data_IF_140724188502
#
_entry.id   IF_140724188502
#
_cell.length_a   1.000
_cell.length_b   1.000
_cell.length_c   1.000
_cell.angle_alpha   90.00
_cell.angle_beta   90.00
_cell.angle_gamma   90.00
#
_symmetry.space_group_name_H-M   'P 1'
#
loop_
_entity.id
_entity.type
_entity.pdbx_description
1 polymer ?
#
# COMPACT_ATOMS: atom_id res chain seq x y z
N UNK A 1 -20.79 -15.23 10.48
CA UNK A 1 -21.01 -15.05 9.06
C UNK A 1 -20.69 -16.08 7.85
N UNK A 2 -20.98 -16.20 6.83
CA UNK A 2 -20.39 -17.08 6.24
C UNK A 2 -19.08 -16.09 5.58
N UNK A 3 -18.11 -17.44 5.69
CA UNK A 3 -16.94 -16.63 4.97
C UNK A 3 -16.97 -16.28 4.00
N UNK A 4 -16.49 -15.20 3.10
CA UNK A 4 -16.61 -14.89 1.97
C UNK A 4 -15.70 -15.58 0.97
N UNK A 5 -16.25 -16.16 -0.32
CA UNK A 5 -15.29 -17.07 -1.48
C UNK A 5 -14.37 -16.75 -1.86
N UNK A 6 -14.25 -15.51 -1.47
CA UNK A 6 -12.58 -14.82 -1.99
C UNK A 6 -11.02 -14.85 -0.67
N UNK A 7 -11.23 -14.72 0.26
CA UNK A 7 -10.65 -15.13 1.20
C UNK A 7 -10.48 -16.51 1.12
N UNK A 8 -11.39 -17.14 1.09
CA UNK A 8 -11.14 -18.94 0.76
C UNK A 8 -10.31 -19.46 -0.54
N UNK A 9 -10.47 -18.22 -1.60
CA UNK A 9 -9.26 -18.41 -3.11
C UNK A 9 -7.71 -18.00 -2.36
N UNK A 10 -7.67 -16.89 -1.80
CA UNK A 10 -6.78 -16.45 -1.37
C UNK A 10 -5.71 -17.61 -0.06
N UNK A 11 -7.04 -17.98 0.85
CA UNK A 11 -6.16 -18.76 1.34
C UNK A 11 -5.81 -20.06 0.86
N UNK A 12 -6.45 -20.85 -0.06
CA UNK A 12 -5.94 -22.00 -0.87
C UNK A 12 -4.94 -21.69 -1.75
N UNK A 13 -4.61 -20.49 -1.96
CA UNK A 13 -3.26 -20.39 -2.51
C UNK A 13 -2.48 -20.43 -1.79
N UNK A 14 -2.47 -19.87 -0.56
CA UNK A 14 -1.14 -19.57 0.51
C UNK A 14 -1.21 -21.38 1.09
N UNK A 15 -1.79 -22.03 1.15
CA UNK A 15 -2.20 -23.13 1.21
C UNK A 15 -1.37 -24.21 0.09
N UNK A 16 -1.45 -24.02 -1.05
CA UNK A 16 -0.65 -24.62 -1.97
C UNK A 16 0.87 -24.00 -2.18
N UNK A 17 0.89 -23.02 -1.31
CA UNK A 17 2.49 -22.43 -1.79
C UNK A 17 3.41 -23.15 -0.25
N UNK A 18 2.22 -23.17 0.57
CA UNK A 18 2.95 -23.86 2.03
C UNK A 18 3.42 -24.98 1.61
N UNK A 19 2.48 -25.92 1.27
CA UNK A 19 2.47 -27.15 0.49
C UNK A 19 3.94 -27.10 -0.39
N UNK A 20 4.05 -26.39 -1.36
CA UNK A 20 4.81 -26.29 -2.40
C UNK A 20 6.93 -26.43 -1.94
N UNK A 21 6.73 -25.66 -0.51
CA UNK A 21 7.07 -24.87 0.21
C UNK A 21 7.97 -25.81 1.09
N UNK A 22 7.07 -27.02 1.59
CA UNK A 22 7.55 -28.28 2.27
C UNK A 22 8.06 -28.70 1.39
N UNK A 23 8.20 -29.45 0.05
CA UNK A 23 8.99 -30.17 -1.03
C UNK A 23 10.09 -29.50 -1.59
N UNK A 24 10.34 -27.93 -1.13
CA UNK A 24 11.46 -27.40 -2.33
C UNK A 24 12.60 -27.71 -1.36
N UNK A 25 13.72 -27.98 -1.85
CA UNK A 25 14.85 -28.76 -1.65
C UNK A 25 16.27 -27.69 -0.89
N UNK A 26 15.93 -26.24 -0.76
CA UNK A 26 16.26 -25.59 -0.06
C UNK A 26 16.50 -24.86 1.44
N UNK A 27 15.18 -24.98 2.36
CA UNK A 27 14.75 -24.63 3.14
C UNK A 27 13.80 -25.58 4.47
N UNK A 28 14.91 -26.56 4.84
CA UNK A 28 14.25 -27.82 5.54
C UNK A 28 13.10 -27.03 6.60
N UNK A 29 11.54 -27.23 6.59
CA UNK A 29 11.24 -27.19 7.95
C UNK A 29 11.76 -28.07 9.40
N UNK A 30 11.82 -27.33 10.45
CA UNK A 30 12.12 -28.21 11.82
C UNK A 30 11.25 -29.97 11.90
N UNK A 31 10.10 -30.04 10.91
CA UNK A 31 9.63 -30.80 10.63
C UNK A 31 8.46 -30.96 9.56
N UNK A 32 8.05 -31.98 9.08
CA UNK A 32 7.20 -32.07 8.02
C UNK A 32 5.82 -32.14 9.19
N UNK A 33 4.93 -31.22 8.56
CA UNK A 33 3.36 -31.23 8.97
C UNK A 33 2.28 -31.03 7.72
N UNK A 34 1.04 -31.46 8.38
CA UNK A 34 0.27 -31.35 7.66
C UNK A 34 -0.72 -30.29 7.44
N UNK A 35 -1.66 -29.71 6.80
CA UNK A 35 -2.22 -27.98 6.55
C UNK A 35 -3.52 -28.56 5.72
N UNK A 36 -4.71 -28.40 7.17
CA UNK A 36 -5.79 -28.17 6.86
C UNK A 36 -6.60 -27.06 6.72
N UNK A 37 -8.15 -27.20 6.41
CA UNK A 37 -8.99 -25.84 6.15
C UNK A 37 -10.28 -26.41 6.84
N UNK A 38 -9.98 -26.33 8.29
CA UNK A 38 -11.26 -26.46 9.30
C UNK A 38 -11.42 -25.21 10.28
N UNK A 39 -12.52 -25.09 10.93
CA UNK A 39 -12.42 -24.16 12.26
C UNK A 39 -11.99 -24.97 13.43
N UNK A 40 -10.51 -24.16 13.65
CA UNK A 40 -9.72 -24.39 14.63
C UNK A 40 -10.21 -24.72 16.17
N UNK A 41 -11.52 -24.53 16.62
CA UNK A 41 -12.34 -24.78 17.73
C UNK A 41 -13.24 -25.98 16.96
N UNK A 42 -13.49 -26.64 16.32
CA UNK A 42 -13.63 -27.87 15.96
C UNK A 42 -12.97 -28.62 15.15
N UNK A 43 -11.84 -28.10 14.96
CA UNK A 43 -10.51 -29.54 14.96
C UNK A 43 -10.17 -30.28 16.14
N UNK A 44 -10.32 -31.91 15.63
CA UNK A 44 -9.43 -32.47 16.67
C UNK A 44 -8.52 -33.29 16.26
N UNK A 45 -7.35 -32.57 17.16
CA UNK A 45 -5.77 -33.12 16.72
C UNK A 45 -6.01 -34.80 17.06
N UNK A 46 -5.79 -35.86 15.89
CA UNK A 46 -6.18 -37.33 16.22
C UNK A 46 -4.54 -37.87 16.26
N UNK A 47 -3.63 -37.09 15.32
CA UNK A 47 -2.35 -37.99 15.13
C UNK A 47 -0.96 -36.95 16.20
N UNK A 48 -0.77 -38.49 17.15
CA UNK A 48 0.72 -37.76 17.96
C UNK A 48 1.78 -37.79 17.18
N UNK A 49 2.12 -36.45 17.22
CA UNK A 49 3.69 -36.60 16.82
C UNK A 49 3.95 -35.78 15.25
N UNK A 50 2.70 -35.66 14.63
CA UNK A 50 2.25 -35.17 13.37
C UNK A 50 1.58 -33.28 13.44
N UNK A 51 2.25 -32.10 13.43
CA UNK A 51 1.46 -31.15 13.74
C UNK A 51 0.85 -31.09 12.77
N UNK A 52 -0.51 -30.56 12.77
CA UNK A 52 -1.20 -29.81 12.02
C UNK A 52 -1.37 -28.03 11.49
N UNK A 53 -1.58 -27.61 10.75
CA UNK A 53 -1.70 -25.78 10.38
C UNK A 53 -3.14 -25.69 9.85
N UNK A 54 -4.15 -24.96 10.81
CA UNK A 54 -5.21 -24.59 10.27
C UNK A 54 -5.61 -23.15 10.47
N UNK A 55 -5.79 -22.93 9.10
CA UNK A 55 -6.51 -22.09 8.62
C UNK A 55 -8.03 -21.59 8.52
N UNK A 56 -8.27 -20.04 9.42
CA UNK A 56 -9.77 -19.79 9.84
C UNK A 56 -9.93 -18.68 9.49
N UNK A 57 -10.49 -18.14 8.85
CA UNK A 57 -11.20 -16.83 8.30
C UNK A 57 -12.24 -16.37 9.40
N UNK A 58 -12.10 -15.54 10.85
CA UNK A 58 -12.45 -15.25 11.34
C UNK A 58 -13.52 -14.11 11.34
N UNK A 59 -12.91 -12.89 11.06
CA UNK A 59 -13.91 -11.68 10.37
C UNK A 59 -13.45 -10.86 9.33
N UNK A 60 -14.38 -9.83 8.44
CA UNK A 60 -13.76 -9.47 7.88
C UNK A 60 -14.71 -7.84 8.28
N UNK A 61 -13.75 -7.06 7.20
CA UNK A 61 -14.27 -5.70 7.55
C UNK A 61 -13.92 -4.77 6.12
N UNK A 62 -15.24 -4.11 5.19
CA UNK A 62 -15.05 -3.31 4.14
C UNK A 62 -13.97 -2.06 4.50
N UNK A 63 -13.00 -2.20 4.27
CA UNK A 63 -12.21 -0.91 4.63
C UNK A 63 -12.31 0.27 3.67
N UNK A 64 -12.85 -0.03 2.29
CA UNK A 64 -13.03 0.79 1.24
C UNK A 64 -13.89 0.81 0.04
N UNK A 65 -13.89 1.26 -0.54
CA UNK A 65 -15.21 0.67 -1.78
C UNK A 65 -15.28 2.10 -2.83
N UNK A 66 -14.42 1.44 -4.25
CA UNK A 66 -14.92 2.35 -5.28
C UNK A 66 -16.19 2.08 -6.21
N UNK A 67 -16.08 2.27 -7.23
CA UNK A 67 -17.61 1.82 -8.40
C UNK A 67 -16.74 0.28 -8.53
N UNK A 68 -15.60 -0.28 -8.92
CA UNK A 68 -15.32 -1.49 -9.29
C UNK A 68 -14.34 -2.02 -8.23
N UNK A 69 -14.01 -1.28 -7.51
CA UNK A 69 -13.23 -2.54 -6.62
C UNK A 69 -13.79 -1.89 -5.09
N UNK A 70 -13.33 -3.67 -4.24
CA UNK A 70 -13.48 -3.35 -2.56
C UNK A 70 -11.70 -3.12 -2.08
N UNK A 71 -11.72 -2.97 -1.01
CA UNK A 71 -10.62 -2.98 -0.05
C UNK A 71 -10.98 -3.72 0.94
N UNK A 72 -11.09 -5.09 1.27
CA UNK A 72 -11.22 -5.60 2.36
C UNK A 72 -10.09 -6.31 3.29
N UNK A 73 -10.21 -6.37 4.59
CA UNK A 73 -9.73 -6.40 5.67
C UNK A 73 -10.04 -7.53 6.28
N UNK A 74 -9.20 -8.82 6.23
CA UNK A 74 -9.81 -10.24 6.81
C UNK A 74 -8.82 -10.06 7.99
N UNK A 75 -9.50 -10.98 9.05
CA UNK A 75 -8.73 -11.70 10.27
C UNK A 75 -8.64 -13.05 10.19
N UNK A 76 -7.43 -13.90 9.95
CA UNK A 76 -7.54 -14.97 9.59
C UNK A 76 -6.62 -15.66 10.92
N UNK A 77 -7.04 -16.26 11.90
CA UNK A 77 -6.36 -16.99 12.91
C UNK A 77 -6.03 -18.61 12.23
N UNK A 78 -3.78 -18.55 11.98
CA UNK A 78 -3.57 -19.60 11.90
C UNK A 78 -3.17 -20.34 13.22
N UNK A 79 -3.48 -21.83 13.30
CA UNK A 79 -3.25 -22.51 14.39
C UNK A 79 -2.52 -23.61 14.25
N UNK A 80 -1.26 -23.74 15.00
CA UNK A 80 -0.31 -24.74 14.49
C UNK A 80 -0.79 -25.95 15.95
N UNK A 81 -1.05 -26.95 15.66
CA UNK A 81 -1.29 -28.25 16.77
C UNK A 81 -0.72 -29.41 16.58
N UNK A 82 -0.93 -29.89 17.89
CA UNK A 82 -0.17 -31.37 17.31
C UNK A 82 -0.65 -32.68 18.96
N UNK A 83 -0.83 -33.62 19.20
CA UNK A 83 -1.05 -34.38 20.65
C UNK A 83 0.05 -34.65 21.03
N UNK A 84 0.69 -34.33 22.08
CA UNK A 84 1.64 -34.35 22.84
C UNK A 84 1.53 -35.43 23.92
N UNK A 85 2.64 -36.01 24.46
CA UNK A 85 2.57 -37.12 25.20
C UNK A 85 2.47 -36.66 26.79
N UNK A 86 3.24 -35.34 26.42
CA UNK A 86 2.79 -34.48 28.25
C UNK A 86 3.42 -33.55 28.39
N UNK A 87 3.75 -32.07 29.70
CA UNK A 87 4.62 -31.09 29.62
C UNK A 87 5.71 -31.16 28.75
N UNK A 88 6.54 -32.22 29.70
CA UNK A 88 7.90 -32.66 29.24
C UNK A 88 7.92 -33.02 27.94
N UNK A 89 7.81 -33.35 27.00
CA UNK A 89 7.86 -33.74 25.88
C UNK A 89 8.34 -33.00 25.12
N UNK A 90 9.37 -33.75 24.58
CA UNK A 90 10.71 -32.68 23.82
C UNK A 90 10.30 -32.44 22.21
N UNK A 91 8.75 -33.07 22.19
CA UNK A 91 8.50 -32.59 20.89
C UNK A 91 8.23 -30.76 20.66
N UNK A 92 7.65 -29.90 22.44
CA UNK A 92 7.08 -28.84 22.74
C UNK A 92 8.35 -27.54 21.58
N UNK A 93 9.26 -28.21 22.34
CA UNK A 93 10.67 -27.36 21.42
C UNK A 93 10.40 -27.44 20.11
N UNK A 94 10.21 -28.48 19.68
CA UNK A 94 10.55 -28.55 18.08
C UNK A 94 9.46 -27.45 17.52
N UNK A 95 8.27 -27.98 18.02
CA UNK A 95 6.92 -27.08 17.54
C UNK A 95 6.91 -25.85 17.79
N UNK A 96 7.44 -25.26 19.00
CA UNK A 96 7.87 -23.71 19.45
C UNK A 96 9.17 -23.06 17.95
N UNK A 97 10.25 -24.24 17.37
CA UNK A 97 10.55 -23.39 15.99
C UNK A 97 9.84 -23.74 15.09
N UNK A 98 8.85 -24.53 14.70
CA UNK A 98 8.33 -24.79 13.86
C UNK A 98 7.46 -23.53 13.56
N UNK A 99 6.83 -23.30 14.79
CA UNK A 99 5.95 -22.02 15.13
C UNK A 99 6.34 -20.66 13.96
N UNK A 100 7.85 -20.62 15.07
CA UNK A 100 8.63 -19.21 14.43
C UNK A 100 8.58 -19.70 13.34
N UNK A 101 9.52 -20.56 12.61
CA UNK A 101 9.21 -20.72 10.75
C UNK A 101 8.10 -20.21 9.97
N UNK A 102 7.24 -20.81 10.89
CA UNK A 102 5.62 -20.40 9.98
C UNK A 102 5.69 -19.07 10.30
N UNK A 103 5.99 -18.64 11.52
CA UNK A 103 5.73 -16.82 11.33
C UNK A 103 6.30 -16.27 10.29
N UNK A 104 7.85 -16.20 10.28
CA UNK A 104 8.69 -15.82 9.66
C UNK A 104 8.60 -16.20 8.13
N UNK A 105 8.23 -17.55 7.79
CA UNK A 105 7.41 -17.97 6.28
C UNK A 105 6.26 -17.08 5.76
N UNK A 106 4.99 -16.76 7.01
CA UNK A 106 4.16 -16.07 6.49
C UNK A 106 4.14 -14.70 6.43
N UNK A 107 5.72 -13.89 7.18
CA UNK A 107 5.72 -12.51 7.05
C UNK A 107 6.44 -12.12 5.50
N UNK A 108 6.97 -13.36 4.62
CA UNK A 108 7.68 -12.94 3.90
C UNK A 108 6.83 -13.05 2.48
N UNK A 109 5.54 -13.90 2.76
CA UNK A 109 4.77 -14.71 1.54
C UNK A 109 3.45 -13.45 1.11
N UNK A 110 3.72 -13.69 0.02
CA UNK A 110 2.30 -12.91 -0.59
C UNK A 110 0.68 -13.56 -0.73
N UNK A 111 -0.44 -13.46 -0.65
CA UNK A 111 -1.53 -13.48 -0.69
C UNK A 111 -2.46 -13.29 -2.25
N UNK A 112 -3.36 -14.28 -2.86
CA UNK A 112 -2.87 -13.88 -4.34
C UNK A 112 -4.43 -13.03 -4.49
N UNK A 113 -4.14 -11.84 -4.88
CA UNK A 113 -5.00 -10.82 -4.79
C UNK A 113 -4.95 -9.49 -3.97
N UNK A 114 -3.85 -10.01 -2.83
CA UNK A 114 -3.36 -9.18 -1.40
C UNK A 114 -2.32 -9.23 -0.66
N UNK A 115 -2.32 -9.00 -0.10
CA UNK A 115 -0.77 -8.86 1.15
C UNK A 115 -1.17 -9.07 2.50
N UNK A 116 0.02 -9.78 3.44
CA UNK A 116 -0.73 -9.78 4.73
C UNK A 116 0.21 -8.31 5.59
N UNK A 117 -0.56 -7.82 6.08
CA UNK A 117 -0.32 -6.44 6.79
C UNK A 117 0.33 -6.94 7.93
N UNK A 118 -0.15 -7.71 8.90
CA UNK A 118 -0.01 -7.52 10.39
C UNK A 118 0.29 -9.39 11.04
N UNK A 119 0.92 -9.48 11.84
CA UNK A 119 0.58 -11.27 12.53
C UNK A 119 1.02 -11.03 13.70
N UNK A 120 0.00 -10.74 14.74
CA UNK A 120 -0.42 -10.62 16.02
C UNK A 120 0.24 -11.98 16.66
N UNK A 121 1.02 -12.68 17.40
CA UNK A 121 1.53 -13.74 17.97
C UNK A 121 0.63 -13.63 19.05
N UNK A 122 -1.15 -13.96 19.03
CA UNK A 122 -2.06 -14.18 20.08
C UNK A 122 -2.09 -14.91 21.44
N UNK A 123 -1.17 -15.96 21.07
CA UNK A 123 -0.47 -16.82 22.47
C UNK A 123 0.63 -17.88 21.80
N UNK A 124 1.58 -18.05 23.19
CA UNK A 124 2.67 -19.16 22.99
C UNK A 124 2.14 -19.47 24.11
N UNK A 125 1.51 -20.47 24.06
CA UNK A 125 1.16 -21.77 24.61
C UNK A 125 1.19 -21.33 26.38
N UNK A 126 -0.38 -21.28 26.69
CA UNK A 126 -0.76 -21.40 28.22
C UNK A 126 -0.22 -22.73 28.52
N UNK A 127 1.61 -22.99 28.99
CA UNK A 127 1.48 -24.44 29.45
C UNK A 127 1.16 -24.61 30.82
N UNK A 128 0.34 -24.04 31.46
CA UNK A 128 -0.62 -24.38 32.76
C UNK A 128 -1.92 -25.00 32.39
N UNK A 129 -2.37 -24.81 30.88
CA UNK A 129 -3.44 -25.18 30.95
C UNK A 129 -3.30 -26.82 29.78
N UNK A 130 -2.11 -27.38 29.82
CA UNK A 130 -1.57 -28.89 29.09
C UNK A 130 -2.07 -29.48 30.04
N UNK A 131 -3.05 -30.26 29.74
CA UNK A 131 -3.75 -31.74 30.73
C UNK A 131 -2.87 -32.87 30.14
N UNK A 132 -2.15 -34.10 30.81
CA UNK A 132 -1.29 -34.81 30.48
C UNK A 132 -2.63 -35.82 29.89
N UNK A 133 -2.75 -36.78 29.02
CA UNK A 133 -1.85 -36.28 27.62
C UNK A 133 -2.88 -34.97 27.25
N UNK A 134 -1.98 -34.30 26.44
CA UNK A 134 -2.22 -32.73 26.06
C UNK A 134 -2.18 -32.64 24.64
N UNK A 135 -2.51 -30.83 24.26
CA UNK A 135 -2.43 -30.57 22.71
C UNK A 135 -2.05 -29.55 22.61
N UNK A 136 -0.91 -29.44 22.36
CA UNK A 136 0.00 -28.30 21.91
C UNK A 136 -0.38 -27.35 20.69
N UNK A 137 -1.03 -26.70 21.45
CA UNK A 137 -1.86 -25.10 20.27
C UNK A 137 -0.97 -23.86 20.13
N UNK A 138 -0.59 -23.58 18.98
CA UNK A 138 -0.14 -21.58 19.25
C UNK A 138 -0.69 -21.17 18.08
N UNK A 139 -1.29 -20.20 18.40
CA UNK A 139 -2.15 -19.07 17.28
C UNK A 139 -1.17 -17.88 16.89
N UNK A 140 -1.92 -17.76 15.89
CA UNK A 140 -1.31 -16.35 14.78
C UNK A 140 -2.67 -15.95 14.93
N UNK A 141 -2.65 -14.65 14.68
CA UNK A 141 -3.90 -13.91 14.51
C UNK A 141 -3.26 -12.77 12.71
N UNK A 142 -3.16 -13.28 11.42
CA UNK A 142 -3.20 -12.25 10.36
C UNK A 142 -4.26 -11.53 9.63
N UNK A 143 -3.86 -9.99 9.73
CA UNK A 143 -4.22 -9.22 9.09
C UNK A 143 -4.24 -9.53 7.47
N UNK A 144 -5.11 -9.79 6.87
CA UNK A 144 -4.88 -9.99 4.99
C UNK A 144 -5.89 -8.91 4.57
N UNK A 145 -5.19 -8.33 3.94
CA UNK A 145 -5.70 -7.39 2.87
C UNK A 145 -5.98 -7.82 1.41
N UNK A 146 -7.09 -8.12 1.32
CA UNK A 146 -7.63 -8.01 -0.27
C UNK A 146 -8.22 -6.79 -1.05
N UNK A 147 -7.67 -7.48 -2.32
CA UNK A 147 -8.05 -6.48 -3.19
C UNK A 147 -9.11 -6.72 -4.26
N UNK A 148 -10.76 -6.45 -3.66
CA UNK A 148 -11.43 -7.35 -4.91
C UNK A 148 -12.32 -6.47 -5.73
N UNK A 149 -12.56 -7.08 -6.82
CA UNK A 149 -12.83 -6.60 -8.51
C UNK A 149 -12.12 -6.81 -9.44
N UNK A 150 -12.88 -6.43 -10.37
CA UNK A 150 -11.99 -6.62 -11.69
C UNK A 150 -11.30 -5.33 -11.99
N UNK A 151 -9.99 -5.93 -12.82
CA UNK A 151 -9.23 -5.01 -13.29
C UNK A 151 -10.22 -3.92 -14.23
N UNK A 152 -9.77 -2.95 -14.13
CA UNK A 152 -10.05 -1.90 -15.21
C UNK A 152 -9.73 -2.73 -16.66
N UNK A 153 -10.48 -2.11 -17.75
CA UNK A 153 -10.75 -2.99 -19.01
C UNK A 153 -9.49 -1.96 -19.75
N UNK A 154 -8.06 -2.60 -20.77
CA UNK A 154 -7.38 -1.73 -21.61
C UNK A 154 -8.58 -0.68 -22.31
N UNK A 155 -7.85 0.96 -21.35
CA UNK A 155 -8.04 1.74 -21.82
C UNK A 155 -8.30 3.08 -23.27
N UNK A 156 -9.76 2.56 -23.79
CA UNK A 156 -9.88 3.81 -24.57
C UNK A 156 -9.63 4.88 -24.34
N UNK A 157 -9.62 6.13 -24.62
CA UNK A 157 -8.98 7.43 -24.29
C UNK A 157 -10.43 7.87 -23.57
N UNK A 158 -10.14 7.96 -22.37
CA UNK A 158 -11.44 8.82 -21.35
C UNK A 158 -10.33 9.95 -20.62
N UNK A 159 -11.92 10.81 -20.58
CA UNK A 159 -11.24 12.04 -19.19
C UNK A 159 -9.95 11.61 -18.39
N UNK A 160 -10.34 10.17 -17.88
CA UNK A 160 -9.62 9.96 -16.20
C UNK A 160 -8.21 9.48 -16.98
N UNK A 161 -8.13 8.92 -18.38
CA UNK A 161 -6.84 8.53 -18.83
C UNK A 161 -6.11 10.02 -19.05
N UNK A 162 -6.75 10.80 -19.84
CA UNK A 162 -5.73 12.10 -19.79
C UNK A 162 -5.26 12.39 -18.16
N UNK A 163 -6.27 12.68 -17.35
CA UNK A 163 -6.15 13.11 -15.72
C UNK A 163 -4.32 12.14 -15.51
N UNK A 164 -5.05 10.98 -15.70
CA UNK A 164 -3.62 9.61 -15.18
C UNK A 164 -2.37 10.36 -16.28
N UNK A 165 -2.64 11.02 -17.39
CA UNK A 165 -1.20 11.17 -17.87
C UNK A 165 -0.64 12.42 -17.87
N UNK A 166 -1.65 13.32 -17.38
CA UNK A 166 -1.49 14.91 -17.13
C UNK A 166 -0.17 14.70 -15.41
N UNK A 167 -1.42 13.72 -14.53
CA UNK A 167 -0.58 13.58 -13.68
C UNK A 167 1.29 12.76 -13.62
N UNK A 168 1.18 11.48 -14.16
CA UNK A 168 2.45 10.91 -14.76
C UNK A 168 3.54 11.94 -15.26
N UNK A 169 2.83 13.41 -16.21
CA UNK A 169 3.69 14.04 -16.88
C UNK A 169 4.38 14.78 -16.00
N UNK A 170 3.34 15.26 -14.79
CA UNK A 170 4.33 16.03 -13.79
C UNK A 170 5.02 15.19 -12.64
N UNK A 171 5.28 13.91 -12.73
CA UNK A 171 5.73 13.11 -12.07
C UNK A 171 7.39 13.13 -12.64
N UNK A 172 7.31 12.97 -14.22
CA UNK A 172 7.97 12.81 -15.08
C UNK A 172 9.00 14.03 -15.54
N UNK A 173 8.33 15.37 -15.09
CA UNK A 173 8.89 16.75 -14.81
C UNK A 173 9.67 16.68 -13.56
N UNK A 174 9.16 15.77 -12.72
CA UNK A 174 10.33 16.37 -11.36
C UNK A 174 10.86 15.29 -11.05
N UNK A 175 11.12 13.94 -11.77
CA UNK A 175 11.97 12.63 -11.76
C UNK A 175 13.26 13.41 -12.40
N UNK A 176 13.00 14.17 -13.83
CA UNK A 176 14.25 14.59 -14.66
C UNK A 176 14.81 15.90 -14.33
N UNK A 177 14.48 16.84 -13.33
CA UNK A 177 14.89 17.84 -12.67
C UNK A 177 16.08 18.09 -12.55
N UNK A 178 16.65 18.90 -12.57
CA UNK A 178 18.41 18.95 -11.66
C UNK A 178 18.29 19.79 -10.29
N UNK A 179 17.92 18.84 -9.22
CA UNK A 179 17.46 18.89 -8.39
C UNK A 179 19.28 19.85 -7.97
N UNK A 180 19.30 20.92 -6.87
CA UNK A 180 20.00 21.33 -6.11
C UNK A 180 21.08 20.24 -5.17
N UNK A 181 22.55 20.47 -5.13
CA UNK A 181 23.23 19.33 -4.52
C UNK A 181 22.77 19.60 -3.06
N UNK A 182 22.53 18.41 -1.89
CA UNK A 182 22.35 17.68 -1.14
C UNK A 182 20.98 17.44 -1.16
N UNK A 183 19.51 17.75 -1.84
CA UNK A 183 18.69 17.15 -2.03
C UNK A 183 18.40 16.11 -2.62
N UNK A 184 18.74 14.64 -1.89
CA UNK A 184 18.15 13.42 -2.21
C UNK A 184 17.17 12.89 -1.64
N UNK A 185 15.86 12.80 -2.60
CA UNK A 185 14.79 12.27 -2.51
C UNK A 185 14.51 10.94 -3.35
N UNK A 186 13.16 10.60 -3.13
CA UNK A 186 12.67 9.00 -4.40
C UNK A 186 11.25 9.60 -3.83
N UNK A 187 11.16 8.87 -5.29
CA UNK A 187 9.37 8.92 -5.51
C UNK A 187 8.95 7.80 -4.82
N UNK A 188 8.64 7.99 -3.45
CA UNK A 188 7.87 7.05 -2.77
C UNK A 188 6.55 7.18 -2.94
N UNK A 189 5.72 7.95 -3.05
CA UNK A 189 3.88 7.79 -3.86
C UNK A 189 4.09 8.23 -4.64
N UNK A 190 3.57 7.22 -5.93
CA UNK A 190 3.50 7.10 -7.08
C UNK A 190 2.26 6.69 -7.62
N UNK A 191 1.17 6.68 -7.33
CA UNK A 191 -0.26 5.90 -7.82
C UNK A 191 -0.95 7.14 -7.00
N UNK A 192 -2.29 7.32 -7.17
CA UNK A 192 -3.49 7.97 -6.58
C UNK A 192 -3.59 7.04 -5.27
N UNK A 193 -3.45 5.80 -5.35
CA UNK A 193 -3.41 4.88 -3.46
C UNK A 193 -2.53 5.33 -2.46
N UNK A 194 -1.54 5.59 -3.47
CA UNK A 194 -0.44 6.11 -2.37
C UNK A 194 -0.72 7.28 -1.83
N UNK A 195 -1.36 8.26 -2.64
CA UNK A 195 -1.65 9.71 -1.95
C UNK A 195 -2.91 9.96 -0.91
N UNK A 196 -3.67 9.14 -1.54
CA UNK A 196 -4.83 8.90 -0.42
C UNK A 196 -4.63 8.08 0.79
N UNK A 197 -3.44 6.86 1.01
CA UNK A 197 -2.93 6.45 1.87
C UNK A 197 -1.96 7.51 2.99
N UNK A 198 -1.35 8.26 2.11
CA UNK A 198 -0.91 9.45 2.61
C UNK A 198 -1.86 10.67 3.06
N UNK A 199 -2.64 10.81 2.46
CA UNK A 199 -3.95 11.78 2.99
C UNK A 199 -4.42 10.95 4.72
N UNK A 200 -4.48 10.11 4.30
CA UNK A 200 -5.15 9.00 5.89
C UNK A 200 -4.16 9.37 6.69
N UNK A 201 -3.12 9.30 6.60
CA UNK A 201 -1.83 9.04 7.57
C UNK A 201 -2.02 10.23 8.08
N UNK A 202 -2.28 11.41 7.36
CA UNK A 202 -2.01 13.45 7.65
C UNK A 202 -0.27 13.33 7.50
N UNK A 203 0.74 12.35 6.35
CA UNK A 203 1.43 12.86 5.98
C UNK A 203 2.56 11.89 6.41
N UNK A 204 3.94 12.16 5.84
CA UNK A 204 4.91 10.99 5.65
C UNK A 204 5.58 10.60 7.19
N UNK A 205 6.05 9.55 7.17
CA UNK A 205 6.87 9.06 8.11
C UNK A 205 8.37 9.80 8.46
N UNK A 206 9.33 9.93 9.48
CA UNK A 206 10.26 10.93 9.50
C UNK A 206 11.31 10.05 8.72
N UNK A 207 11.33 8.54 8.73
CA UNK A 207 12.61 8.12 7.50
C UNK A 207 12.00 8.25 6.19
N UNK A 208 10.97 8.78 5.92
CA UNK A 208 10.32 8.60 4.32
C UNK A 208 11.07 10.28 3.80
N UNK A 209 11.55 11.39 4.92
CA UNK A 209 11.91 12.79 4.50
C UNK A 209 13.36 12.57 4.12
N UNK A 210 13.53 13.25 3.09
CA UNK A 210 12.49 14.41 1.89
C UNK A 210 11.21 13.62 1.45
N UNK A 211 10.28 13.99 1.30
CA UNK A 211 9.07 13.36 0.44
C UNK A 211 8.17 14.12 -0.49
N UNK A 212 8.01 13.22 -0.80
CA UNK A 212 7.24 14.43 -2.95
C UNK A 212 5.97 13.67 -2.74
N UNK A 213 4.78 14.08 -2.65
CA UNK A 213 3.49 13.71 -3.25
C UNK A 213 2.71 15.19 -4.06
N UNK A 214 1.90 14.34 -5.25
CA UNK A 214 1.05 14.59 -6.51
C UNK A 214 -0.07 14.65 -6.74
N UNK A 215 -1.19 15.16 -6.16
CA UNK A 215 -2.51 14.85 -5.75
C UNK A 215 -2.96 16.00 -6.31
N UNK A 216 -4.40 15.23 -7.03
CA UNK A 216 -5.61 16.20 -7.57
C UNK A 216 -6.18 17.01 -6.24
N UNK A 217 -6.00 18.35 -6.68
CA UNK A 217 -6.28 19.61 -5.48
C UNK A 217 -8.38 19.27 -5.88
N UNK A 218 -9.08 19.18 -4.87
CA UNK A 218 -10.43 19.16 -4.81
C UNK A 218 -11.18 19.65 -5.69
N UNK A 219 -12.00 19.36 -6.63
CA UNK A 219 -13.44 19.65 -7.57
C UNK A 219 -13.00 21.70 -7.18
N UNK A 220 -13.06 21.81 -8.81
CA UNK A 220 -13.34 23.32 -8.60
C UNK A 220 -14.79 23.13 -8.38
N UNK A 221 -15.37 24.61 -7.75
CA UNK A 221 -16.56 25.11 -7.24
C UNK A 221 -17.53 25.78 -8.24
N UNK A 222 -19.04 25.32 -8.60
CA UNK A 222 -19.58 25.93 -9.51
C UNK A 222 -19.01 27.04 -10.54
N UNK A 223 -18.84 28.44 -9.14
CA UNK A 223 -18.79 29.56 -9.37
C UNK A 223 -17.40 29.89 -10.65
N UNK A 224 -16.25 28.90 -10.34
CA UNK A 224 -14.85 28.82 -11.12
C UNK A 224 -14.68 28.19 -12.44
N UNK A 225 -16.34 27.19 -12.80
CA UNK A 225 -16.23 26.82 -14.33
C UNK A 225 -17.06 27.86 -15.13
N UNK A 226 -17.78 28.63 -14.29
CA UNK A 226 -19.05 29.55 -15.39
C UNK A 226 -17.87 30.92 -15.72
N UNK A 227 -16.33 30.87 -15.60
CA UNK A 227 -15.74 31.72 -16.12
C UNK A 227 -14.70 31.45 -17.47
N UNK A 228 -14.58 30.06 -17.46
CA UNK A 228 -13.60 29.33 -18.58
C UNK A 228 -14.40 28.51 -19.13
N UNK A 229 -15.67 29.15 -20.15
CA UNK A 229 -15.84 28.90 -21.51
C UNK A 229 -14.83 27.89 -22.31
N UNK A 230 -14.61 26.37 -22.61
CA UNK A 230 -13.74 25.34 -22.67
C UNK A 230 -12.54 24.97 -22.16
N UNK A 231 -11.89 25.37 -21.28
CA UNK A 231 -11.32 24.43 -20.56
C UNK A 231 -11.93 24.10 -19.14
N UNK A 232 -11.41 22.59 -18.80
CA UNK A 232 -11.68 22.19 -17.50
C UNK A 232 -10.31 22.65 -17.06
N UNK A 233 -10.40 23.49 -16.06
CA UNK A 233 -9.14 23.86 -15.27
C UNK A 233 -9.29 22.49 -14.21
N UNK A 234 -8.09 21.56 -14.64
CA UNK A 234 -7.60 20.76 -13.13
C UNK A 234 -6.66 21.14 -12.36
N UNK A 235 -6.65 21.33 -11.49
CA UNK A 235 -5.87 21.55 -10.31
C UNK A 235 -4.90 20.45 -9.96
N UNK A 236 -3.75 20.82 -9.88
CA UNK A 236 -2.94 19.58 -8.69
C UNK A 236 -2.10 20.64 -7.84
N UNK A 237 -2.15 19.69 -6.60
CA UNK A 237 -1.20 20.32 -5.52
C UNK A 237 -0.25 19.27 -5.21
N UNK A 238 0.92 19.83 -5.04
CA UNK A 238 2.07 19.12 -4.48
C UNK A 238 2.87 19.22 -3.38
N UNK A 239 2.52 18.90 -2.86
CA UNK A 239 3.40 18.56 -1.29
C UNK A 239 4.52 18.10 -0.92
N UNK A 240 5.87 19.05 -0.73
CA UNK A 240 7.41 18.39 -0.29
C UNK A 240 7.05 18.83 1.27
N UNK A 241 7.67 17.61 1.88
CA UNK A 241 7.88 17.21 3.58
C UNK A 241 9.55 17.77 3.35
N UNK A 242 9.83 18.14 4.04
CA UNK A 242 11.21 18.28 4.81
C UNK A 242 11.75 18.30 5.84
N UNK A 243 12.82 17.79 6.50
CA UNK A 243 13.09 18.23 8.20
C UNK A 243 13.19 19.50 8.99
N UNK A 244 12.50 19.16 9.51
CA UNK A 244 12.46 20.52 10.64
C UNK A 244 13.42 21.25 10.68
N UNK A 245 13.62 22.59 10.33
CA UNK A 245 15.05 23.33 10.39
C UNK A 245 15.21 23.59 8.80
N UNK A 246 14.88 23.25 8.17
CA UNK A 246 15.07 23.02 6.32
C UNK A 246 14.91 24.36 6.00
N UNK A 247 14.77 25.41 6.28
CA UNK A 247 13.44 26.82 5.90
C UNK A 247 14.03 27.51 4.80
N UNK A 248 15.63 27.83 4.73
CA UNK A 248 16.19 28.13 3.65
C UNK A 248 16.30 27.29 2.11
N UNK A 249 16.43 25.87 2.68
CA UNK A 249 16.04 24.92 1.20
C UNK A 249 14.62 24.73 0.81
N UNK A 250 13.85 24.70 1.32
CA UNK A 250 11.90 25.18 1.50
C UNK A 250 12.00 25.92 0.42
N UNK A 251 12.40 27.08 0.59
CA UNK A 251 12.14 28.20 -0.02
C UNK A 251 12.37 27.70 -1.40
N UNK A 252 13.79 27.54 -1.44
CA UNK A 252 14.42 27.32 -2.97
C UNK A 252 13.86 26.18 -3.42
N UNK A 253 13.50 25.11 -2.45
CA UNK A 253 12.93 23.94 -3.25
C UNK A 253 10.99 24.20 -3.82
N UNK A 254 10.84 25.41 -3.51
CA UNK A 254 9.38 25.52 -4.04
C UNK A 254 9.53 26.28 -5.12
N UNK A 255 10.50 27.28 -5.40
CA UNK A 255 10.67 28.13 -6.63
C UNK A 255 11.53 26.69 -7.74
N UNK A 256 12.21 25.55 -7.22
CA UNK A 256 12.29 24.60 -8.19
C UNK A 256 11.75 23.85 -8.34
N UNK A 257 10.50 23.25 -7.24
CA UNK A 257 9.22 22.69 -8.07
C UNK A 257 8.61 23.21 -9.09
N UNK A 258 8.24 24.53 -9.21
CA UNK A 258 7.52 25.61 -10.21
C UNK A 258 7.87 25.06 -11.48
N UNK A 259 9.90 25.29 -11.32
CA UNK A 259 10.53 25.36 -12.33
C UNK A 259 10.39 24.32 -13.19
N UNK A 260 10.50 23.23 -12.23
CA UNK A 260 10.68 21.83 -12.48
C UNK A 260 9.38 21.32 -13.41
N UNK A 261 8.56 21.81 -13.13
CA UNK A 261 7.16 21.14 -13.82
C UNK A 261 7.07 21.98 -14.90
N UNK A 262 7.18 23.33 -14.92
CA UNK A 262 7.13 24.52 -16.27
C UNK A 262 8.12 24.08 -17.43
N UNK A 263 9.46 23.71 -16.66
CA UNK A 263 10.48 23.59 -18.04
C UNK A 263 11.12 22.52 -18.19
N UNK A 264 11.17 21.38 -16.91
CA UNK A 264 12.01 20.61 -17.46
C UNK A 264 11.43 19.28 -18.64
N UNK A 265 12.14 19.15 -19.61
CA UNK A 265 11.63 18.37 -20.80
C UNK A 265 12.55 17.25 -20.91
N UNK A 266 11.94 16.37 -22.00
CA UNK A 266 12.42 14.81 -22.59
C UNK A 266 13.87 14.90 -23.21
N UNK A 267 15.06 14.19 -23.10
CA UNK A 267 16.64 14.51 -23.69
C UNK A 267 15.94 14.52 -25.15
N UNK A 268 16.67 15.60 -26.06
CA UNK A 268 16.10 16.12 -27.28
C UNK A 268 15.33 16.89 -27.31
N UNK A 269 13.94 16.90 -26.69
CA UNK A 269 13.33 17.86 -27.38
C UNK A 269 13.03 19.23 -26.66
N UNK A 270 12.50 19.90 -26.85
CA UNK A 270 12.25 21.51 -26.64
C UNK A 270 10.97 21.64 -25.68
N UNK A 271 9.88 20.77 -25.70
CA UNK A 271 9.13 21.21 -25.29
C UNK A 271 8.43 20.50 -23.78
N UNK A 272 8.36 21.02 -22.69
CA UNK A 272 8.27 20.69 -21.12
C UNK A 272 7.15 19.43 -21.36
N UNK A 273 7.44 18.28 -20.66
CA UNK A 273 6.68 16.87 -20.05
C UNK A 273 5.32 17.53 -19.76
N UNK A 274 4.91 18.35 -19.21
CA UNK A 274 3.75 18.72 -18.77
C UNK A 274 2.67 19.49 -19.70
N UNK A 275 3.65 20.19 -20.35
CA UNK A 275 3.27 21.41 -22.00
C UNK A 275 2.91 20.39 -23.11
N UNK A 276 3.59 18.96 -23.33
CA UNK A 276 3.16 18.12 -23.79
C UNK A 276 2.26 16.99 -24.08
N UNK A 277 1.60 17.23 -23.04
CA UNK A 277 0.15 16.24 -22.92
C UNK A 277 -0.86 17.17 -22.38
N UNK A 278 -0.48 18.52 -21.98
CA UNK A 278 -1.58 19.46 -21.50
C UNK A 278 -1.97 20.22 -22.52
N UNK A 279 -1.17 20.48 -23.72
CA UNK A 279 -1.16 21.52 -25.08
C UNK A 279 -0.68 22.92 -24.49
N UNK A 280 -0.23 23.21 -23.16
CA UNK A 280 -0.51 24.32 -22.15
C UNK A 280 0.52 24.08 -21.10
N UNK A 281 1.22 25.55 -20.45
CA UNK A 281 2.04 25.70 -19.68
C UNK A 281 0.79 25.68 -18.37
N UNK A 282 1.88 25.06 -17.59
CA UNK A 282 1.00 24.71 -15.99
C UNK A 282 1.22 26.59 -15.33
N UNK A 283 -0.18 26.94 -14.88
CA UNK A 283 -0.51 28.36 -14.08
C UNK A 283 -0.29 27.79 -12.87
N UNK A 284 0.38 28.82 -11.65
CA UNK A 284 0.65 28.53 -10.48
C UNK A 284 -0.61 29.32 -10.17
N UNK A 285 -1.63 28.24 -8.76
CA UNK A 285 -2.67 28.86 -8.41
C UNK A 285 -2.29 29.89 -6.46
N UNK A 286 -1.76 30.85 -7.15
CA UNK A 286 -0.95 31.58 -6.27
C UNK A 286 0.52 30.84 -5.86
N UNK A 287 0.88 32.12 -4.60
CA UNK A 287 2.34 31.64 -4.20
C UNK A 287 2.15 30.16 -3.48
N UNK A 288 3.28 29.60 -3.51
CA UNK A 288 3.81 28.22 -2.38
C UNK A 288 3.80 28.61 -0.98
N UNK A 289 3.42 28.08 -0.26
CA UNK A 289 2.73 28.28 0.85
C UNK A 289 3.73 27.10 1.77
N UNK A 290 4.59 27.47 2.90
CA UNK A 290 5.67 26.67 3.90
C UNK A 290 5.09 26.86 5.06
N UNK A 291 4.49 25.84 5.60
CA UNK A 291 3.86 25.57 6.86
C UNK A 291 4.91 24.71 8.03
N UNK A 292 4.98 24.74 9.03
CA UNK A 292 5.66 23.44 9.87
C UNK A 292 4.39 23.19 10.11
N UNK A 293 4.52 21.29 10.16
CA UNK A 293 3.90 20.84 10.41
C UNK A 293 3.93 19.64 11.46
N UNK A 294 3.31 18.69 12.45
CA UNK A 294 3.59 17.98 13.35
C UNK A 294 2.98 16.46 12.22
N UNK A 295 4.03 15.49 12.20
CA UNK A 295 3.90 14.35 11.46
C UNK A 295 3.09 13.02 12.37
N UNK A 296 2.75 12.35 11.74
CA UNK A 296 2.03 11.36 12.23
C UNK A 296 2.66 10.63 13.43
N UNK A 297 1.81 10.18 14.33
CA UNK A 297 2.96 9.62 15.59
C UNK A 297 3.20 10.84 16.76
N UNK A 298 4.26 10.46 17.23
CA UNK A 298 5.14 11.21 18.49
C UNK A 298 4.79 12.76 18.05
N UNK A 299 3.98 13.35 18.99
CA UNK A 299 3.99 14.79 19.38
C UNK A 299 5.13 15.94 18.72
N UNK A 300 6.47 15.59 19.14
CA UNK A 300 7.62 15.68 18.50
C UNK A 300 8.51 15.88 17.65
N UNK A 301 7.51 15.17 16.90
CA UNK A 301 8.01 14.67 15.12
C UNK A 301 7.33 15.98 14.09
N UNK A 302 8.36 17.03 14.01
CA UNK A 302 8.20 18.47 13.35
C UNK A 302 9.02 18.02 11.65
N UNK A 303 7.87 18.22 11.26
CA UNK A 303 8.51 18.49 9.58
C UNK A 303 8.48 20.19 8.87
N UNK A 304 8.64 20.42 8.11
CA UNK A 304 8.43 21.90 7.11
C UNK A 304 7.59 21.13 5.71
N UNK A 305 6.24 21.91 5.26
CA UNK A 305 5.45 21.35 4.31
C UNK A 305 5.17 22.29 3.34
N UNK A 306 6.02 22.16 2.36
CA UNK A 306 5.76 23.04 0.93
C UNK A 306 5.00 23.00 -0.13
N UNK A 307 3.76 23.51 -0.17
CA UNK A 307 2.20 23.24 -1.09
C UNK A 307 1.91 24.16 -1.91
N UNK A 308 2.37 23.29 -3.50
CA UNK A 308 1.95 23.97 -4.69
C UNK A 308 0.77 23.53 -4.99
N UNK A 309 0.08 24.64 -5.64
CA UNK A 309 -1.26 24.50 -6.29
C UNK A 309 -0.88 24.61 -7.99
N UNK A 310 -1.20 23.89 -9.00
CA UNK A 310 -1.18 24.21 -10.10
C UNK A 310 -1.75 24.35 -10.91
N UNK A 311 -2.97 25.21 -11.90
CA UNK A 311 -3.95 24.64 -12.97
C UNK A 311 -2.58 24.09 -14.14
N UNK A 312 -3.65 23.01 -14.22
CA UNK A 312 -3.33 22.03 -15.95
C UNK A 312 -4.47 22.21 -16.97
N UNK A 313 -4.44 23.27 -17.81
CA UNK A 313 -5.82 23.54 -18.22
C UNK A 313 -5.20 22.75 -19.51
N UNK A 314 -6.57 21.11 -19.02
CA UNK A 314 -6.84 19.80 -20.29
C UNK A 314 -7.64 20.85 -20.93
N UNK A 315 -7.71 20.84 -22.66
CA UNK A 315 -8.68 21.06 -23.54
C UNK A 315 -9.40 19.46 -23.88
N UNK A 316 -10.97 19.71 -23.84
CA UNK A 316 -11.71 18.63 -24.24
C UNK A 316 -11.75 18.57 -25.80
N UNK A 317 -11.52 19.18 -26.49
CA UNK A 317 -11.61 19.12 -27.61
C UNK A 317 -11.10 18.32 -28.74
N UNK A 318 -10.29 17.47 -28.13
CA UNK A 318 -9.31 16.61 -28.42
C UNK A 318 -10.55 15.35 -28.40
N UNK A 319 -12.05 15.37 -27.89
CA UNK A 319 -12.92 14.39 -28.16
C UNK A 319 -13.89 14.50 -29.66
N UNK A 320 -13.54 15.30 -30.21
CA UNK A 320 -14.22 15.49 -31.54
C UNK A 320 -13.00 14.88 -32.78
N UNK A 321 -12.07 14.54 -32.76
CA UNK A 321 -11.30 14.46 -33.80
C UNK A 321 -10.44 13.55 -33.74
N UNK A 322 -10.97 12.13 -34.15
CA UNK A 322 -10.49 10.78 -34.77
C UNK A 322 -11.02 9.86 -34.89
N UNK A 323 -12.91 9.80 -35.91
CA UNK A 323 -13.30 9.27 -36.42
C UNK A 323 -12.85 9.53 -37.73
N UNK A 324 -11.85 8.82 -38.60
CA UNK A 324 -11.46 8.60 -39.57
C UNK A 324 -10.20 7.78 -39.76
#
# INVERSE_FOLDING_TARGET
MPTPARINAALDALLLQLVAAENAPAGGWEMAFHVDRQHLDTYTFTGIGTPVIVFDAEDWEEVGRTTDRSLEYYTVRVGLGCRIAGEKDPLIDRLDRLAQQLRDWLTDHVVTGGRILDIEQTELVDRESLRNPGVYLTNFTLTVELLAGTPAAPIEITPEALLTKARLAVWAAIENWNWPAGFAWQRLFQSDADAEELLLRGGPSLAELPAIAVEWAQPFTVEQILNVLQKCPFSIRISLWLPAGSLTLAESLGDQLLQAICRSAPEGSSVPYVRKVTGHLPEPLGPFQITGVILPGEPSRKALKVSLTLVLPVYLDYFHGGSS
#
